data_IF_781673691516
#
_entry.id   IF_781673691516
#
_cell.length_a   1.000
_cell.length_b   1.000
_cell.length_c   1.000
_cell.angle_alpha   90.00
_cell.angle_beta   90.00
_cell.angle_gamma   90.00
#
_symmetry.space_group_name_H-M   'P 1'
#
loop_
_entity.id
_entity.type
_entity.pdbx_description
1 polymer ?
#
# COMPACT_ATOMS: atom_id res chain seq x y z
N UNK A 1 4.37 -14.22 21.69
CA UNK A 1 3.98 -13.46 20.58
C UNK A 1 3.97 -14.06 19.22
N UNK A 2 3.44 -14.72 18.77
CA UNK A 2 3.30 -15.28 16.89
C UNK A 2 3.77 -13.49 16.11
N UNK A 3 5.09 -13.71 15.90
CA UNK A 3 5.16 -12.58 14.38
C UNK A 3 3.65 -13.00 13.48
N UNK A 4 2.94 -11.92 13.50
CA UNK A 4 2.05 -12.22 12.37
C UNK A 4 2.76 -12.22 11.07
N UNK A 5 2.29 -13.28 10.16
CA UNK A 5 3.11 -13.61 8.80
C UNK A 5 2.29 -12.42 7.76
N UNK A 6 3.61 -11.57 7.61
CA UNK A 6 3.36 -10.72 6.60
C UNK A 6 4.11 -11.15 5.68
N UNK A 7 3.73 -11.12 4.50
CA UNK A 7 3.40 -11.86 3.31
C UNK A 7 3.02 -11.32 2.31
N UNK A 8 3.08 -11.71 0.76
CA UNK A 8 2.44 -11.15 -0.31
C UNK A 8 0.83 -11.40 0.03
N UNK A 9 0.66 -12.80 0.36
CA UNK A 9 -0.72 -13.59 0.39
C UNK A 9 -1.65 -12.88 1.55
N UNK A 10 -0.84 -12.51 2.56
CA UNK A 10 -1.96 -11.79 3.60
C UNK A 10 -2.18 -10.24 2.90
N UNK A 11 -1.30 -9.92 3.03
CA UNK A 11 -1.50 -8.20 2.32
C UNK A 11 -2.40 -7.98 1.06
N UNK A 12 -2.33 -9.58 0.15
CA UNK A 12 -3.29 -9.00 -1.34
C UNK A 12 -4.94 -9.67 -0.46
N UNK A 13 -5.08 -10.63 -0.03
CA UNK A 13 -6.13 -10.81 0.83
C UNK A 13 -6.76 -9.60 1.59
N UNK A 14 -5.94 -8.91 2.11
CA UNK A 14 -6.70 -7.76 3.10
C UNK A 14 -6.34 -6.47 2.00
N UNK A 15 -6.11 -6.04 1.17
CA UNK A 15 -6.15 -5.06 -0.11
C UNK A 15 -7.35 -5.66 -1.02
N UNK A 16 -7.98 -6.83 -1.24
CA UNK A 16 -8.96 -7.24 -1.50
C UNK A 16 -10.56 -6.94 -0.80
N UNK A 17 -9.92 -7.07 0.95
CA UNK A 17 -11.34 -7.33 1.56
C UNK A 17 -11.25 -5.09 1.79
N UNK A 18 -10.16 -4.76 1.45
CA UNK A 18 -10.38 -3.12 1.90
C UNK A 18 -11.22 -2.51 0.61
N UNK A 19 -10.65 -3.10 -0.73
CA UNK A 19 -11.99 -2.79 -1.59
C UNK A 19 -12.93 -3.63 -2.13
N UNK A 20 -12.94 -4.73 -1.22
CA UNK A 20 -14.57 -5.33 -1.18
C UNK A 20 -15.06 -4.98 -2.85
N UNK A 21 -16.35 -4.58 -3.32
CA UNK A 21 -17.24 -4.32 -4.51
C UNK A 21 -16.73 -2.98 -5.05
N UNK A 22 -15.74 -2.15 -4.60
CA UNK A 22 -15.14 -0.90 -4.96
C UNK A 22 -13.97 -0.88 -5.75
N UNK A 23 -13.67 -0.31 -6.92
CA UNK A 23 -12.47 0.25 -7.58
C UNK A 23 -11.65 0.82 -6.77
N UNK A 24 -11.93 1.64 -5.68
CA UNK A 24 -11.02 2.55 -5.31
C UNK A 24 -11.75 2.76 -3.62
N UNK A 25 -10.69 2.57 -2.94
CA UNK A 25 -11.27 3.18 -1.51
C UNK A 25 -10.08 4.31 -0.82
N UNK A 26 -10.75 5.46 -0.39
CA UNK A 26 -9.14 6.15 0.93
C UNK A 26 -9.39 5.33 2.11
N UNK A 27 -8.04 4.62 2.43
CA UNK A 27 -7.67 4.59 4.11
C UNK A 27 -6.99 5.03 4.79
N UNK A 28 -6.70 4.63 5.98
CA UNK A 28 -5.60 5.06 6.85
C UNK A 28 -4.54 3.57 6.33
N UNK A 29 -3.59 3.89 6.15
CA UNK A 29 -2.02 3.33 5.73
C UNK A 29 -2.41 1.73 7.28
N UNK A 30 -2.67 2.47 8.38
CA UNK A 30 -2.65 1.25 8.97
C UNK A 30 -3.76 0.17 9.10
N UNK A 31 -4.54 0.13 8.13
CA UNK A 31 -5.24 -0.89 8.18
C UNK A 31 -5.24 -1.87 6.89
N UNK A 32 -3.64 -1.50 6.58
CA UNK A 32 -3.30 -2.48 5.14
C UNK A 32 -2.61 -4.00 6.12
N UNK A 33 -2.85 -3.72 7.19
CA UNK A 33 -2.31 -4.95 8.27
C UNK A 33 -3.40 -5.14 9.44
N UNK A 34 -3.17 -6.39 9.95
CA UNK A 34 -4.09 -6.41 11.19
C UNK A 34 -2.96 -6.28 12.10
N UNK A 35 -2.08 -6.04 12.60
CA UNK A 35 -1.08 -6.04 13.38
C UNK A 35 -0.63 -4.67 13.38
N UNK A 36 0.58 -4.09 14.49
CA UNK A 36 0.39 -2.39 14.66
C UNK A 36 2.39 -2.37 14.04
N UNK A 37 2.59 -1.45 13.04
CA UNK A 37 4.31 -0.96 12.45
C UNK A 37 4.25 0.52 12.92
N UNK A 38 5.12 1.14 12.72
CA UNK A 38 5.28 1.99 13.11
C UNK A 38 5.75 3.18 11.57
N UNK A 39 6.26 2.38 10.64
CA UNK A 39 6.07 3.02 9.47
C UNK A 39 6.09 1.98 8.38
N UNK A 40 5.63 2.70 7.14
CA UNK A 40 5.69 1.80 5.66
C UNK A 40 6.03 2.67 5.07
N UNK A 41 7.63 1.98 4.16
CA UNK A 41 8.04 2.83 2.67
C UNK A 41 7.87 1.92 1.68
N UNK A 42 6.98 3.00 0.79
CA UNK A 42 7.13 2.11 -0.59
C UNK A 42 8.57 2.50 -1.47
N UNK A 43 9.34 1.17 -2.27
CA UNK A 43 9.90 1.19 -3.03
C UNK A 43 9.81 0.53 -4.42
N UNK A 44 10.16 1.50 -5.42
CA UNK A 44 10.14 0.82 -6.75
C UNK A 44 11.67 0.83 -7.00
N UNK A 45 11.59 -1.03 -7.31
CA UNK A 45 13.29 -1.45 -7.87
C UNK A 45 12.45 -2.40 -8.90
N UNK A 46 13.47 -3.67 -8.64
CA UNK A 46 12.65 -4.30 -10.19
C UNK A 46 11.12 -4.97 -9.37
N UNK A 47 11.06 -5.35 -8.42
CA UNK A 47 9.94 -5.38 -7.88
C UNK A 47 9.08 -4.28 -7.07
N UNK A 48 8.09 -3.80 -6.76
CA UNK A 48 7.03 -2.92 -5.53
C UNK A 48 7.39 -3.87 -4.30
N UNK A 49 8.53 -3.06 -3.40
CA UNK A 49 8.93 -3.60 -1.87
C UNK A 49 8.03 -2.44 -1.21
N UNK A 50 7.59 -3.41 -0.08
CA UNK A 50 6.42 -2.78 0.72
C UNK A 50 7.79 -2.77 2.15
N UNK A 51 7.94 -1.98 2.39
CA UNK A 51 8.65 -2.09 4.02
C UNK A 51 9.11 -1.33 4.99
N UNK A 52 7.92 -2.82 5.90
CA UNK A 52 7.30 -2.09 7.20
C UNK A 52 8.23 -2.12 8.48
N UNK A 53 8.30 -0.64 9.31
CA UNK A 53 8.74 -0.94 10.83
C UNK A 53 8.18 -1.66 11.65
N UNK A 54 8.67 -2.38 12.11
CA UNK A 54 7.87 -3.35 12.97
C UNK A 54 9.37 -3.68 14.44
N UNK A 55 8.78 -3.23 15.19
CA UNK A 55 9.32 -3.25 16.73
C UNK A 55 10.59 -2.74 16.57
N UNK A 56 11.11 -1.39 15.91
CA UNK A 56 12.40 -0.91 15.36
C UNK A 56 13.29 -1.49 14.37
N UNK A 57 12.85 -3.18 13.62
CA UNK A 57 13.09 -3.64 12.86
C UNK A 57 12.22 -3.89 10.99
N UNK A 58 13.32 -3.61 10.12
CA UNK A 58 12.47 -3.65 9.03
C UNK A 58 12.58 -4.69 8.28
N UNK A 59 11.15 -5.19 7.79
CA UNK A 59 10.46 -6.61 7.02
C UNK A 59 10.30 -5.89 5.78
N UNK A 60 10.30 -6.37 4.73
CA UNK A 60 10.40 -5.92 3.48
C UNK A 60 9.64 -7.48 3.12
N UNK A 61 8.58 -6.59 2.27
CA UNK A 61 7.41 -7.49 1.35
C UNK A 61 7.24 -7.10 -0.20
N UNK A 62 8.14 -8.17 -0.78
CA UNK A 62 8.24 -7.60 -2.09
C UNK A 62 6.60 -7.96 -2.82
N UNK A 63 6.80 -7.08 -3.97
CA UNK A 63 5.29 -7.68 -4.65
C UNK A 63 5.48 -7.28 -5.86
N UNK A 64 4.90 -8.88 -6.60
CA UNK A 64 5.08 -8.70 -8.42
C UNK A 64 3.98 -7.34 -8.63
N UNK A 65 4.77 -6.64 -9.90
CA UNK A 65 3.90 -5.56 -10.45
C UNK A 65 2.68 -5.75 -11.65
N UNK A 66 2.72 -6.72 -11.47
CA UNK A 66 1.20 -7.15 -12.17
C UNK A 66 0.46 -7.63 -11.50
N UNK A 67 0.57 -7.32 -9.51
CA UNK A 67 -0.61 -7.19 -8.79
C UNK A 67 -0.70 -6.16 -8.29
N UNK A 68 0.73 -5.42 -7.89
CA UNK A 68 0.54 -4.30 -7.03
C UNK A 68 1.73 -3.18 -7.73
N UNK A 69 1.49 -1.96 -7.84
CA UNK A 69 2.25 -1.06 -8.13
C UNK A 69 1.89 0.31 -7.56
N UNK A 70 2.96 1.12 -7.31
CA UNK A 70 2.88 2.67 -7.33
C UNK A 70 3.74 3.24 -8.37
N UNK A 71 2.88 4.35 -8.86
CA UNK A 71 3.28 5.20 -10.44
C UNK A 71 4.76 5.51 -9.99
N UNK A 72 5.20 6.45 -10.80
CA UNK A 72 6.62 7.00 -11.17
C UNK A 72 6.40 8.38 -10.70
N UNK A 73 8.04 8.22 -9.70
CA UNK A 73 7.69 9.52 -8.76
C UNK A 73 7.64 10.88 -9.23
N UNK A 74 7.14 11.17 -10.45
CA UNK A 74 7.11 12.39 -11.08
C UNK A 74 5.80 12.61 -11.07
N UNK A 75 4.84 11.35 -10.72
CA UNK A 75 3.54 11.18 -11.21
C UNK A 75 3.08 11.49 -10.12
N UNK A 76 1.85 13.05 -9.88
CA UNK A 76 0.93 13.06 -9.06
C UNK A 76 0.43 12.26 -7.92
N UNK A 77 0.57 12.47 -6.70
CA UNK A 77 0.65 11.45 -5.49
C UNK A 77 1.05 10.10 -5.56
N UNK A 78 2.35 9.81 -6.15
CA UNK A 78 2.86 8.39 -6.14
C UNK A 78 3.94 8.74 -5.14
N UNK A 79 3.43 7.01 -4.89
CA UNK A 79 4.02 6.61 -3.24
C UNK A 79 5.80 6.45 -3.37
N UNK A 80 6.26 6.27 -4.67
CA UNK A 80 7.62 6.17 -5.06
C UNK A 80 8.20 6.95 -3.67
N UNK A 81 9.80 5.97 -3.13
CA UNK A 81 10.41 6.14 -2.12
C UNK A 81 9.75 7.02 -0.93
N UNK A 82 8.44 7.48 -0.76
CA UNK A 82 8.00 7.93 0.10
C UNK A 82 7.62 6.59 1.16
N UNK A 83 7.55 7.49 2.24
CA UNK A 83 6.93 6.65 3.76
C UNK A 83 5.49 7.23 4.71
N UNK A 84 4.93 6.66 4.76
CA UNK A 84 3.68 6.79 5.43
C UNK A 84 3.98 6.33 7.12
N UNK A 85 3.10 6.84 7.62
CA UNK A 85 2.48 6.31 9.13
C UNK A 85 1.26 5.68 9.31
N UNK A 86 1.19 4.92 9.80
CA UNK A 86 -0.56 4.05 10.64
C UNK A 86 -1.45 4.97 9.99
N UNK A 87 -1.31 6.49 10.63
CA UNK A 87 -2.50 7.37 10.76
C UNK A 87 -2.56 7.88 9.29
N UNK A 88 -1.40 8.10 8.30
CA UNK A 88 -1.62 8.56 7.10
C UNK A 88 -2.98 7.98 6.06
N UNK A 89 -3.45 9.23 4.98
CA UNK A 89 -4.01 8.45 4.68
C UNK A 89 -3.83 8.12 3.18
N UNK A 90 -4.51 7.12 2.80
CA UNK A 90 -3.45 6.60 1.20
C UNK A 90 -4.58 5.82 0.49
N UNK A 91 -5.15 6.37 -0.99
CA UNK A 91 -5.69 5.74 -1.87
C UNK A 91 -5.16 4.27 -1.92
N UNK A 92 -6.26 3.41 -2.22
CA UNK A 92 -5.75 1.76 -2.81
C UNK A 92 -6.83 1.80 -3.93
N UNK A 93 -6.20 1.61 -5.42
CA UNK A 93 -7.10 1.38 -6.77
C UNK A 93 -6.71 0.19 -7.45
N UNK A 94 -8.17 0.00 -8.15
CA UNK A 94 -7.98 -1.08 -9.11
C UNK A 94 -7.08 -0.78 -9.80
N UNK A 95 -6.31 -0.52 -11.30
CA UNK A 95 -5.87 0.08 -12.28
C UNK A 95 -7.30 -0.24 -13.02
N UNK A 96 -7.54 -0.86 -13.46
CA UNK A 96 -9.16 -1.62 -14.60
C UNK A 96 -10.15 -1.40 -13.51
N UNK A 97 -11.19 -1.08 -13.66
CA UNK A 97 -12.20 -1.02 -12.81
C UNK A 97 -13.00 -2.31 -13.28
N UNK A 98 -13.74 -2.99 -12.35
CA UNK A 98 -14.75 -4.17 -12.88
C UNK A 98 -13.50 -5.49 -13.25
N UNK A 99 -12.43 -5.23 -13.16
CA UNK A 99 -11.29 -6.29 -13.66
C UNK A 99 -10.22 -6.35 -11.91
N UNK A 100 -9.85 -7.74 -11.83
CA UNK A 100 -8.66 -8.11 -10.95
C UNK A 100 -7.40 -7.64 -11.35
N UNK A 101 -7.01 -6.59 -11.94
CA UNK A 101 -5.72 -5.90 -12.62
C UNK A 101 -5.24 -5.79 -11.20
N UNK A 102 -4.26 -4.79 -11.23
CA UNK A 102 -3.35 -4.71 -10.37
C UNK A 102 -3.84 -3.45 -9.80
N UNK A 103 -3.39 -3.62 -8.47
CA UNK A 103 -3.68 -2.31 -7.72
C UNK A 103 -2.63 -1.48 -7.24
N UNK A 104 -3.48 -0.13 -6.91
CA UNK A 104 -2.40 0.91 -7.63
C UNK A 104 -2.28 1.51 -5.51
N UNK A 105 -1.19 2.01 -5.12
CA UNK A 105 -1.12 2.71 -4.34
C UNK A 105 -0.98 4.22 -4.22
N UNK A 106 -1.40 5.17 -4.24
CA UNK A 106 -1.21 6.59 -4.15
C UNK A 106 -1.65 7.14 -2.76
N UNK A 107 -0.64 8.74 -2.49
CA UNK A 107 -1.26 9.60 -1.24
C UNK A 107 -2.48 10.26 -1.32
N UNK A 108 -3.13 10.38 -0.66
CA UNK A 108 -4.47 11.17 -1.11
C UNK A 108 -4.26 12.25 -1.42
N UNK A 109 -4.81 12.41 -2.61
CA UNK A 109 -4.84 14.15 -3.55
C UNK A 109 -4.60 15.38 -2.57
N UNK A 110 -3.31 16.33 -2.16
CA UNK A 110 -3.71 17.33 -1.81
C UNK A 110 -4.30 18.14 -2.49
N UNK A 111 -5.57 18.24 -1.84
CA UNK A 111 -6.66 19.07 -2.39
C UNK A 111 -6.11 20.49 -2.14
N UNK A 112 -6.03 21.63 -3.00
CA UNK A 112 -6.35 22.48 -3.00
C UNK A 112 -7.76 22.79 -2.30
N UNK A 113 -6.85 23.12 -0.75
CA UNK A 113 -7.84 24.15 -0.25
C UNK A 113 -8.10 25.50 -0.95
N UNK A 114 -9.37 25.54 -1.28
CA UNK A 114 -9.74 26.66 -1.39
C UNK A 114 -11.04 27.23 -0.19
#
# INVERSE_FOLDING_TARGET
>A
MKTPLLTEESLSQRINDLLSEQDSVTVQAGRLTDFSWQKLCFRRDDVLSLEFQIDGTFHRVPLPYEAFFVDEGHVANSLEDACVTPSDLIVVRRKYPGYAGPVEFQSVPAGNED
#
